data_IF_816733243925
#
_entry.id   IF_816733243925
#
_cell.length_a   1.000
_cell.length_b   1.000
_cell.length_c   1.000
_cell.angle_alpha   90.00
_cell.angle_beta   90.00
_cell.angle_gamma   90.00
#
_symmetry.space_group_name_H-M   'P 1'
#
loop_
_entity.id
_entity.type
_entity.pdbx_description
1 polymer ?
#
# COMPACT_ATOMS: atom_id res chain seq x y z
N UNK A 1 -6.23 5.27 -14.95
CA UNK A 1 -6.67 5.93 -13.90
C UNK A 1 -8.22 6.63 -14.06
N UNK A 2 -7.86 7.72 -14.51
CA UNK A 2 -8.89 8.81 -14.66
C UNK A 2 -10.20 8.50 -15.87
N UNK A 3 -10.06 7.54 -16.97
CA UNK A 3 -10.71 6.98 -17.58
C UNK A 3 -11.73 6.20 -17.19
N UNK A 4 -11.35 5.25 -15.99
CA UNK A 4 -12.25 4.38 -15.23
C UNK A 4 -13.19 5.29 -14.34
N UNK A 5 -12.81 6.08 -13.90
CA UNK A 5 -13.57 7.27 -13.21
C UNK A 5 -15.02 7.57 -13.63
N UNK A 6 -14.77 7.81 -15.08
CA UNK A 6 -16.30 7.28 -15.45
C UNK A 6 -16.97 6.49 -15.06
N UNK A 7 -16.70 5.24 -14.36
CA UNK A 7 -17.62 3.77 -13.85
C UNK A 7 -17.65 4.43 -12.10
N UNK A 8 -16.50 4.65 -11.33
CA UNK A 8 -15.74 4.88 -9.78
C UNK A 8 -15.60 6.07 -9.57
N UNK A 9 -15.85 7.32 -9.37
CA UNK A 9 -17.41 7.44 -8.56
C UNK A 9 -18.86 8.04 -9.78
N UNK A 10 -18.47 7.93 -10.74
CA UNK A 10 -19.48 8.42 -11.28
C UNK A 10 -21.17 7.79 -11.14
N UNK A 11 -20.87 6.33 -11.58
CA UNK A 11 -21.86 5.91 -11.79
C UNK A 11 -21.75 5.10 -10.25
N UNK A 12 -20.75 4.80 -9.60
CA UNK A 12 -21.39 4.28 -8.17
C UNK A 12 -20.30 5.01 -7.04
N UNK A 13 -21.43 5.99 -5.84
CA UNK A 13 -20.92 7.17 -5.27
C UNK A 13 -21.77 6.96 -4.29
N UNK A 14 -20.90 7.10 -2.45
CA UNK A 14 -21.66 7.18 -1.19
C UNK A 14 -22.57 8.65 -1.32
N UNK A 15 -24.15 8.56 -0.79
CA UNK A 15 -24.78 9.85 -0.78
C UNK A 15 -23.80 11.18 0.10
N UNK A 16 -22.54 10.68 0.60
CA UNK A 16 -21.54 11.88 1.13
C UNK A 16 -21.37 12.64 0.04
N UNK A 17 -20.64 12.39 -1.45
CA UNK A 17 -20.20 12.45 -2.57
C UNK A 17 -21.45 13.67 -3.30
N UNK A 18 -21.38 14.67 -3.58
CA UNK A 18 -21.83 15.15 -4.51
C UNK A 18 -21.60 15.16 -5.92
N UNK A 19 -22.43 15.24 -6.88
CA UNK A 19 -21.99 15.20 -8.68
C UNK A 19 -21.52 16.33 -9.01
N UNK A 20 -22.55 17.59 -8.99
CA UNK A 20 -22.24 18.75 -8.85
C UNK A 20 -21.70 19.65 -8.31
N UNK A 21 -21.68 19.50 -7.29
CA UNK A 21 -20.31 20.49 -6.16
C UNK A 21 -19.55 19.69 -5.43
N UNK A 22 -18.37 19.38 -5.73
CA UNK A 22 -17.34 18.84 -5.16
C UNK A 22 -16.60 19.40 -3.64
N UNK A 23 -16.61 20.81 -4.21
CA UNK A 23 -16.29 21.41 -2.70
C UNK A 23 -17.69 21.49 -1.32
N UNK A 24 -18.41 21.04 -1.76
CA UNK A 24 -19.91 20.57 -0.59
C UNK A 24 -19.83 19.31 -0.83
N UNK A 25 -19.06 18.52 -0.99
CA UNK A 25 -18.75 16.92 -0.87
C UNK A 25 -18.86 16.74 0.83
N UNK A 26 -19.00 15.88 1.51
CA UNK A 26 -18.57 15.73 2.57
C UNK A 26 -17.74 14.94 3.09
N UNK A 27 -16.43 14.62 3.83
CA UNK A 27 -15.72 13.98 4.41
C UNK A 27 -16.44 12.24 3.95
N UNK A 28 -16.19 11.10 3.61
CA UNK A 28 -16.74 9.88 3.59
C UNK A 28 -15.66 8.90 4.01
N UNK A 29 -16.35 7.66 4.48
CA UNK A 29 -15.30 6.31 4.95
C UNK A 29 -15.05 5.58 3.51
N UNK A 30 -15.84 6.14 2.26
CA UNK A 30 -15.57 5.33 1.34
C UNK A 30 -14.89 5.36 0.30
N UNK A 31 -13.38 6.79 0.49
CA UNK A 31 -13.05 7.28 -0.40
C UNK A 31 -11.71 5.92 -1.21
N UNK A 32 -11.59 4.99 -0.20
CA UNK A 32 -10.90 4.26 -0.70
C UNK A 32 -11.52 3.05 -2.12
N UNK A 33 -13.27 2.87 -1.80
CA UNK A 33 -13.49 2.45 -2.53
C UNK A 33 -13.93 3.36 -4.05
N UNK A 34 -13.95 4.35 -4.17
CA UNK A 34 -13.77 5.09 -5.10
C UNK A 34 -12.26 5.76 -5.86
N UNK A 35 -10.93 5.83 -4.91
CA UNK A 35 -9.67 5.83 -5.17
C UNK A 35 -8.92 4.56 -5.46
N UNK A 36 -9.21 4.16 -4.58
CA UNK A 36 -8.52 2.75 -4.32
C UNK A 36 -8.35 1.17 -5.31
N UNK A 37 -9.80 1.54 -4.86
CA UNK A 37 -10.43 0.28 -6.51
C UNK A 37 -10.23 0.93 -7.90
N UNK A 38 -10.22 2.50 -8.32
CA UNK A 38 -9.98 3.00 -9.96
C UNK A 38 -8.38 2.54 -9.77
N UNK A 39 -7.45 3.02 -8.66
CA UNK A 39 -6.28 2.30 -9.05
C UNK A 39 -5.73 1.10 -9.45
N UNK A 40 -6.62 0.12 -8.68
CA UNK A 40 -6.62 -1.34 -8.62
C UNK A 40 -6.88 -1.65 -9.93
N UNK A 41 -8.08 -1.08 -10.57
CA UNK A 41 -8.39 -1.11 -11.97
C UNK A 41 -7.68 -0.49 -13.18
N UNK A 42 -7.01 0.21 -12.48
CA UNK A 42 -6.31 1.12 -13.52
C UNK A 42 -4.66 0.10 -13.91
N UNK A 43 -4.44 -0.35 -12.73
CA UNK A 43 -3.69 -1.60 -13.26
C UNK A 43 -3.51 -3.22 -13.56
N UNK A 44 -4.61 -3.20 -12.96
CA UNK A 44 -5.00 -4.71 -13.40
C UNK A 44 -5.67 -4.78 -14.57
N UNK A 45 -6.65 -3.62 -15.17
CA UNK A 45 -6.71 -3.95 -16.98
C UNK A 45 -5.50 -3.60 -17.81
N UNK A 46 -4.90 -3.34 -17.46
CA UNK A 46 -3.19 -3.55 -18.14
C UNK A 46 -2.88 -4.90 -18.31
N UNK A 47 -2.52 -5.26 -17.23
CA UNK A 47 -2.38 -6.38 -16.71
C UNK A 47 -3.54 -7.76 -18.03
N UNK A 48 -4.48 -7.76 -17.60
CA UNK A 48 -5.48 -8.47 -18.44
C UNK A 48 -5.96 -8.20 -19.45
N UNK A 49 -5.45 -7.25 -20.22
CA UNK A 49 -4.63 -6.78 -21.92
C UNK A 49 -3.76 -7.05 -22.19
N UNK A 50 -2.82 -7.81 -21.60
CA UNK A 50 -1.72 -7.93 -21.90
C UNK A 50 -0.70 -6.49 -22.34
N UNK A 51 -0.98 -6.08 -21.50
CA UNK A 51 0.16 -4.37 -21.71
C UNK A 51 1.14 -4.57 -21.38
N UNK A 52 0.59 -5.20 -19.53
CA UNK A 52 1.84 -5.59 -18.72
C UNK A 52 1.80 -6.96 -18.59
N UNK A 53 2.88 -7.56 -18.55
CA UNK A 53 3.14 -8.98 -18.03
C UNK A 53 3.16 -9.07 -16.45
N UNK A 54 2.42 -10.80 -15.79
CA UNK A 54 2.56 -10.51 -14.31
C UNK A 54 3.77 -9.92 -13.25
N UNK A 55 4.77 -10.47 -13.93
CA UNK A 55 6.03 -10.18 -13.16
C UNK A 55 6.55 -8.32 -12.80
N UNK A 56 6.04 -7.57 -14.54
CA UNK A 56 5.81 -6.17 -13.93
C UNK A 56 4.88 -5.62 -13.41
N UNK A 57 3.63 -6.18 -13.32
CA UNK A 57 2.51 -6.09 -12.09
C UNK A 57 2.56 -6.49 -10.42
N UNK A 58 3.27 -7.37 -10.45
CA UNK A 58 4.28 -7.75 -9.11
C UNK A 58 4.72 -7.01 -8.63
N UNK A 59 5.99 -6.74 -9.52
CA UNK A 59 6.94 -6.41 -8.64
C UNK A 59 7.05 -4.50 -9.21
N UNK A 60 6.49 -3.93 -10.35
CA UNK A 60 6.73 -2.55 -10.16
C UNK A 60 5.19 -2.02 -10.08
N UNK A 61 4.07 -2.38 -9.93
CA UNK A 61 2.78 -1.80 -9.21
C UNK A 61 2.48 -2.41 -8.20
N UNK A 62 2.60 -3.45 -7.74
CA UNK A 62 2.11 -4.20 -6.60
C UNK A 62 3.12 -3.71 -5.16
N UNK A 63 4.18 -4.19 -6.14
CA UNK A 63 5.29 -3.95 -4.70
C UNK A 63 5.49 -2.71 -4.15
N UNK A 64 5.51 -1.66 -5.09
CA UNK A 64 5.85 -0.24 -5.28
C UNK A 64 4.34 0.53 -4.21
N UNK A 65 3.25 0.09 -4.04
CA UNK A 65 1.81 0.09 -3.42
C UNK A 65 2.25 -0.42 -2.06
N UNK A 66 2.56 -1.02 -1.88
CA UNK A 66 3.01 -1.84 -0.39
C UNK A 66 3.78 -0.72 -0.10
N UNK A 67 5.37 -0.91 -0.33
CA UNK A 67 6.39 0.24 0.36
C UNK A 67 5.89 1.64 0.72
N UNK A 68 5.41 1.99 -0.06
CA UNK A 68 4.08 3.32 0.05
C UNK A 68 3.37 2.99 1.33
N UNK A 69 2.73 2.28 1.25
CA UNK A 69 1.70 1.76 2.19
C UNK A 69 2.69 1.46 3.74
N UNK A 70 3.95 0.95 3.42
CA UNK A 70 4.54 0.70 4.78
C UNK A 70 5.39 2.53 5.04
N UNK A 71 5.39 2.91 3.90
CA UNK A 71 6.30 4.35 4.31
C UNK A 71 5.30 5.33 4.76
N UNK A 72 3.69 5.19 4.50
CA UNK A 72 2.53 5.96 5.37
C UNK A 72 2.27 5.55 6.53
N UNK A 73 2.74 4.26 7.00
CA UNK A 73 2.03 3.38 8.12
C UNK A 73 0.90 3.32 8.64
N UNK A 74 0.60 2.12 9.09
CA UNK A 74 -0.37 1.48 9.54
C UNK A 74 -1.49 1.70 10.79
N UNK A 75 -0.86 2.89 11.28
CA UNK A 75 -1.84 3.18 12.55
C UNK A 75 -2.76 3.31 12.23
N UNK A 76 -3.76 3.58 11.48
CA UNK A 76 -4.93 4.10 11.15
C UNK A 76 -5.65 3.35 10.05
N UNK A 77 -6.89 2.95 10.21
CA UNK A 77 -8.00 1.93 9.65
C UNK A 77 -8.00 2.91 7.81
N UNK A 78 -7.82 2.27 6.81
CA UNK A 78 -8.28 2.23 5.35
C UNK A 78 -9.74 3.25 5.47
N UNK A 79 -11.00 2.95 6.54
CA UNK A 79 -12.16 3.86 6.29
C UNK A 79 -11.85 5.52 7.01
N UNK A 80 -10.68 5.39 8.44
CA UNK A 80 -10.34 6.30 8.95
C UNK A 80 -9.69 7.14 7.76
N UNK A 81 -8.72 6.97 6.98
CA UNK A 81 -7.88 7.09 6.27
C UNK A 81 -8.75 8.24 5.46
N UNK A 82 -9.61 7.29 4.76
CA UNK A 82 -10.71 7.93 3.61
C UNK A 82 -11.43 8.91 4.33
N UNK A 83 -11.87 8.99 5.56
CA UNK A 83 -12.41 10.30 6.10
C UNK A 83 -11.65 11.91 5.81
N UNK A 84 -10.32 11.60 6.55
CA UNK A 84 -9.23 12.14 7.27
C UNK A 84 -8.19 12.91 6.25
N UNK A 85 -8.78 12.25 4.68
CA UNK A 85 -7.67 12.68 3.30
C UNK A 85 -7.72 13.87 2.92
N UNK A 86 -8.96 14.55 3.38
CA UNK A 86 -9.08 15.93 3.32
C UNK A 86 -8.46 17.10 4.37
N UNK A 87 -7.33 17.64 3.58
CA UNK A 87 -6.40 18.26 4.44
C UNK A 87 -4.93 17.20 5.05
N UNK A 88 -5.13 16.08 4.89
CA UNK A 88 -4.03 15.46 5.14
C UNK A 88 -3.60 13.97 3.80
N UNK A 89 -2.57 15.43 2.87
CA UNK A 89 -1.69 14.49 1.65
C UNK A 89 -1.22 13.20 2.09
N UNK A 90 -0.45 12.89 3.26
CA UNK A 90 -0.10 11.35 3.61
C UNK A 90 -1.38 10.37 3.37
N UNK A 91 -2.57 10.58 4.29
CA UNK A 91 -3.55 10.09 4.75
C UNK A 91 -4.34 9.81 2.92
N UNK A 92 -4.47 10.83 2.22
CA UNK A 92 -4.60 10.69 0.86
C UNK A 92 -4.45 9.92 -0.66
N UNK A 93 -2.49 9.79 -0.03
CA UNK A 93 -1.68 9.06 -0.64
C UNK A 93 -1.75 7.75 -0.17
N UNK A 94 -2.02 7.36 1.05
CA UNK A 94 -2.09 6.37 1.08
C UNK A 94 -3.37 5.49 0.85
N UNK A 95 -5.27 6.38 0.65
CA UNK A 95 -5.81 5.27 0.30
C UNK A 95 -5.66 5.07 -0.85
N UNK A 96 -5.31 5.96 -1.72
CA UNK A 96 -4.84 5.32 -3.12
C UNK A 96 -4.24 3.81 -3.08
N UNK A 97 -2.81 3.95 -2.30
CA UNK A 97 -2.03 2.39 -2.05
C UNK A 97 -2.79 1.22 -1.88
N UNK A 98 -2.77 1.79 -0.06
CA UNK A 98 -3.72 0.76 0.52
C UNK A 98 -4.93 0.22 -0.28
N UNK A 99 -5.43 0.89 -0.61
CA UNK A 99 -6.80 1.11 -1.30
C UNK A 99 -6.77 0.14 -2.28
N UNK A 100 -5.90 0.11 -3.28
CA UNK A 100 -5.82 -0.63 -4.79
C UNK A 100 -5.03 -2.03 -3.49
N UNK A 101 -4.30 -2.12 -3.23
CA UNK A 101 -3.88 -3.16 -2.43
C UNK A 101 -4.57 -3.81 -2.04
N UNK A 102 -6.06 -3.21 -0.92
CA UNK A 102 -7.38 -4.04 -0.48
C UNK A 102 -8.18 -4.24 -1.85
N UNK A 103 -8.33 -3.97 -2.67
CA UNK A 103 -9.28 -3.82 -4.09
C UNK A 103 -8.54 -5.42 -4.79
N UNK A 104 -7.07 -5.52 -4.65
CA UNK A 104 -6.42 -6.50 -5.33
C UNK A 104 -6.90 -7.78 -4.70
N UNK A 105 -6.32 -7.94 -3.26
CA UNK A 105 -6.49 -8.68 -2.22
C UNK A 105 -8.08 -9.47 -2.39
N UNK A 106 -8.54 -8.61 -2.42
CA UNK A 106 -10.46 -8.87 -2.32
C UNK A 106 -10.97 -9.45 -3.82
N UNK A 107 -10.12 -8.86 -4.35
CA UNK A 107 -10.47 -9.65 -5.69
C UNK A 107 -9.99 -10.99 -5.72
N UNK A 108 -8.84 -11.15 -5.60
CA UNK A 108 -8.34 -12.55 -5.84
C UNK A 108 -9.23 -13.39 -4.42
N UNK A 109 -9.55 -12.95 -3.56
CA UNK A 109 -10.47 -13.59 -2.24
C UNK A 109 -11.83 -14.42 -3.00
N UNK A 110 -12.34 -12.96 -3.67
CA UNK A 110 -13.86 -13.74 -4.57
C UNK A 110 -13.33 -14.40 -5.17
N UNK A 111 -12.44 -14.70 -6.46
CA UNK A 111 -12.64 -15.34 -7.24
C UNK A 111 -12.15 -17.12 -6.73
N UNK A 112 -11.24 -16.76 -5.24
CA UNK A 112 -11.19 -18.16 -4.64
C UNK A 112 -12.18 -18.76 -4.40
N UNK A 113 -13.11 -18.25 -3.32
CA UNK A 113 -14.16 -18.21 -2.95
C UNK A 113 -15.27 -19.37 -3.67
N UNK A 114 -15.23 -18.39 -4.79
CA UNK A 114 -16.63 -18.69 -6.22
C UNK A 114 -15.71 -19.77 -6.60
N UNK A 115 -14.70 -20.34 -6.92
CA UNK A 115 -14.18 -21.01 -7.47
C UNK A 115 -13.99 -20.44 -9.40
N UNK A 116 -13.46 -19.58 -9.09
CA UNK A 116 -13.46 -18.58 -10.70
C UNK A 116 -14.40 -18.07 -11.04
N UNK A 117 -15.87 -18.12 -10.47
CA UNK A 117 -16.88 -17.73 -10.82
C UNK A 117 -17.35 -16.19 -10.62
N UNK A 118 -16.92 -15.40 -10.03
CA UNK A 118 -17.02 -14.11 -9.83
C UNK A 118 -15.52 -13.70 -8.97
N UNK A 119 -15.20 -12.28 -9.78
CA UNK A 119 -14.17 -11.18 -8.95
C UNK A 119 -15.19 -9.51 -8.72
N UNK A 120 -13.81 -8.59 -8.28
CA UNK A 120 -14.27 -7.80 -7.46
C UNK A 120 -14.93 -6.85 -9.29
N UNK A 121 -15.10 -7.43 -10.29
CA UNK A 121 -15.19 -6.49 -11.44
C UNK A 121 -16.86 -6.71 -11.43
N UNK A 122 -16.94 -7.77 -11.60
CA UNK A 122 -18.42 -8.26 -11.26
C UNK A 122 -19.36 -7.83 -9.89
N UNK A 123 -19.09 -7.44 -8.69
CA UNK A 123 -19.20 -6.93 -8.04
C UNK A 123 -19.54 -5.40 -8.06
N UNK A 124 -18.47 -4.94 -9.09
CA UNK A 124 -18.87 -3.58 -9.61
C UNK A 124 -20.10 -3.38 -10.14
N UNK A 125 -19.83 -4.06 -11.28
CA UNK A 125 -20.93 -4.31 -12.43
C UNK A 125 -22.45 -4.31 -11.77
N UNK A 126 -22.67 -5.54 -10.62
CA UNK A 126 -23.47 -5.30 -9.95
C UNK A 126 -24.03 -4.12 -9.63
N UNK A 127 -23.30 -3.77 -8.55
CA UNK A 127 -23.86 -2.48 -8.02
C UNK A 127 -23.78 -1.24 -9.26
N UNK A 128 -23.17 -1.08 -10.32
CA UNK A 128 -23.23 -0.11 -11.84
C UNK A 128 -24.78 -0.40 -11.80
N UNK A 129 -25.65 -1.95 -11.97
CA UNK A 129 -27.01 -1.97 -12.23
C UNK A 129 -28.24 -1.84 -11.67
N UNK A 130 -27.64 -1.89 -10.01
CA UNK A 130 -29.01 -1.82 -8.65
C UNK A 130 -28.99 -0.16 -8.52
N UNK A 131 -27.57 0.66 -8.74
CA UNK A 131 -27.57 1.75 -8.22
C UNK A 131 -26.93 3.03 -9.51
N UNK A 132 -26.35 2.93 -9.82
CA UNK A 132 -26.05 3.33 -11.17
C UNK A 132 -25.41 4.95 -10.58
N UNK A 133 -25.91 5.76 -11.50
CA UNK A 133 -25.49 7.27 -11.57
C UNK A 133 -26.86 8.13 -10.44
N UNK A 134 -28.19 7.37 -10.69
CA UNK A 134 -29.21 8.12 -10.06
C UNK A 134 -29.41 7.76 -8.64
N UNK A 135 -29.06 6.66 -7.95
CA UNK A 135 -29.70 6.29 -7.01
C UNK A 135 -27.92 5.99 -5.77
N UNK A 136 -27.25 7.04 -5.49
CA UNK A 136 -26.24 7.07 -4.15
C UNK A 136 -26.08 5.97 -3.49
N UNK A 137 -25.40 5.32 -3.07
CA UNK A 137 -25.06 4.28 -2.16
C UNK A 137 -25.51 5.30 -0.68
N UNK A 138 -26.09 4.86 0.19
CA UNK A 138 -26.27 5.97 1.71
C UNK A 138 -24.84 5.65 2.24
N UNK A 139 -24.03 6.30 2.48
CA UNK A 139 -22.83 6.69 3.68
C UNK A 139 -23.02 5.44 4.98
N UNK A 140 -23.72 5.14 5.24
CA UNK A 140 -24.10 4.95 6.67
C UNK A 140 -24.48 3.32 6.25
N UNK A 141 -24.59 2.72 5.22
CA UNK A 141 -24.94 1.11 4.90
C UNK A 141 -24.06 0.83 3.92
N UNK A 142 -23.03 1.34 3.10
CA UNK A 142 -22.43 1.47 2.17
C UNK A 142 -21.80 -0.19 2.31
N UNK A 143 -21.04 -0.39 3.31
CA UNK A 143 -20.28 -1.59 4.15
C UNK A 143 -21.17 -2.55 4.03
N UNK A 144 -22.30 -2.76 4.64
CA UNK A 144 -23.32 -3.80 4.85
C UNK A 144 -23.93 -4.25 3.44
N UNK A 145 -24.03 -2.74 2.89
CA UNK A 145 -24.33 -3.51 0.88
C UNK A 145 -22.99 -3.87 0.41
N UNK A 146 -21.81 -3.55 0.79
CA UNK A 146 -20.89 -4.36 -0.21
C UNK A 146 -20.53 -5.79 0.03
N UNK A 147 -21.02 -6.13 1.66
CA UNK A 147 -21.27 -7.24 2.73
C UNK A 147 -21.94 -7.88 1.76
N UNK A 148 -22.97 -7.69 1.23
CA UNK A 148 -24.29 -8.78 0.21
C UNK A 148 -24.20 -8.84 -0.96
N UNK A 149 -23.66 -7.94 -1.33
CA UNK A 149 -22.90 -8.01 -2.73
C UNK A 149 -21.46 -9.17 -2.95
N UNK A 150 -20.65 -8.89 -1.94
CA UNK A 150 -19.11 -10.09 -1.84
C UNK A 150 -20.16 -10.85 -1.39
N UNK A 151 -20.66 -11.15 -0.33
CA UNK A 151 -21.29 -12.40 0.21
C UNK A 151 -20.82 -12.34 1.99
N UNK A 152 -21.28 -12.87 2.96
CA UNK A 152 -21.06 -13.19 4.28
C UNK A 152 -19.64 -13.26 4.80
N UNK A 153 -18.92 -14.54 3.77
CA UNK A 153 -17.50 -14.38 4.25
C UNK A 153 -16.84 -13.29 4.03
N UNK A 154 -17.21 -12.65 3.32
CA UNK A 154 -16.62 -11.29 3.44
C UNK A 154 -16.34 -10.20 4.28
N UNK A 155 -17.89 -10.38 5.20
CA UNK A 155 -17.73 -9.18 6.63
C UNK A 155 -16.31 -9.16 7.36
N UNK A 156 -15.61 -10.52 7.35
CA UNK A 156 -14.78 -10.38 7.95
C UNK A 156 -13.32 -9.71 7.22
N UNK A 157 -13.06 -9.77 6.39
CA UNK A 157 -12.02 -9.29 5.51
C UNK A 157 -12.28 -7.63 5.35
N UNK A 158 -13.40 -7.38 5.46
CA UNK A 158 -13.91 -5.96 5.44
C UNK A 158 -13.42 -5.33 7.13
N UNK A 159 -13.98 -6.07 8.02
CA UNK A 159 -13.88 -5.31 8.86
C UNK A 159 -12.61 -5.45 9.65
N UNK A 160 -11.71 -6.56 9.27
CA UNK A 160 -10.14 -6.42 9.59
C UNK A 160 -9.23 -5.42 9.39
N UNK A 161 -9.76 -5.28 7.76
CA UNK A 161 -8.68 -5.01 6.55
C UNK A 161 -8.61 -3.48 6.24
N UNK A 162 -10.24 -3.09 6.21
CA UNK A 162 -10.70 -1.78 5.88
C UNK A 162 -11.10 -0.53 6.82
N UNK A 163 -12.14 -1.13 7.62
CA UNK A 163 -12.91 -0.43 9.37
C UNK A 163 -11.57 -0.75 10.22
N UNK A 164 -10.91 -1.91 10.20
CA UNK A 164 -9.69 -2.13 11.15
C UNK A 164 -8.33 -1.85 10.42
N UNK A 165 -7.13 -1.99 11.42
CA UNK A 165 -5.87 -1.76 10.83
C UNK A 165 -5.08 -2.54 10.67
N UNK A 166 -5.67 -3.81 10.50
CA UNK A 166 -4.32 -5.34 10.56
C UNK A 166 -3.83 -5.38 9.71
N UNK A 167 -2.91 -5.68 9.35
CA UNK A 167 -1.95 -6.11 8.45
C UNK A 167 -2.33 -6.68 7.31
N UNK A 168 -1.83 -6.52 5.87
CA UNK A 168 -2.90 -6.89 4.98
C UNK A 168 -2.11 -8.08 5.08
N UNK A 169 -2.77 -9.51 4.79
CA UNK A 169 -2.44 -10.76 4.26
C UNK A 169 -2.04 -11.35 3.05
N UNK A 170 -1.09 -10.64 2.71
CA UNK A 170 -0.33 -10.45 0.98
C UNK A 170 -0.03 -12.27 0.97
N UNK A 171 0.74 -13.09 1.83
CA UNK A 171 1.53 -14.33 1.76
C UNK A 171 0.35 -15.00 0.93
N UNK A 172 -0.84 -14.77 2.31
CA UNK A 172 -2.22 -16.44 1.92
C UNK A 172 -2.80 -15.43 0.44
N UNK A 173 -2.99 -14.39 0.33
CA UNK A 173 -4.14 -14.44 -0.54
C UNK A 173 -3.46 -14.44 -1.99
N UNK A 174 -2.01 -13.80 -2.12
CA UNK A 174 -1.08 -13.87 -3.32
C UNK A 174 -0.66 -15.63 -3.66
N UNK A 175 -0.84 -16.37 -2.34
CA UNK A 175 -0.64 -18.18 -2.95
C UNK A 175 -1.85 -18.66 -3.78
N UNK A 176 -2.65 -18.03 -3.45
CA UNK A 176 -4.02 -18.70 -4.08
C UNK A 176 -4.20 -18.29 -5.46
N UNK A 177 -3.37 -17.74 -5.92
CA UNK A 177 -2.86 -17.67 -7.07
C UNK A 177 -1.79 -17.96 -7.77
N UNK A 178 -0.84 -18.75 -6.95
CA UNK A 178 0.15 -19.15 -7.07
C UNK A 178 1.31 -18.18 -7.06
N UNK A 179 1.35 -17.02 -6.47
CA UNK A 179 2.70 -16.29 -5.70
C UNK A 179 3.09 -15.87 -4.85
N UNK A 180 4.73 -16.41 -4.77
CA UNK A 180 4.87 -16.80 -3.48
C UNK A 180 5.48 -15.03 -2.70
N UNK A 181 5.07 -14.68 -1.77
CA UNK A 181 5.53 -13.01 -1.04
C UNK A 181 6.53 -13.52 0.02
N UNK A 182 6.99 -13.01 0.30
CA UNK A 182 8.11 -12.78 1.49
C UNK A 182 8.58 -11.49 2.10
N UNK A 183 8.41 -10.74 3.04
CA UNK A 183 7.76 -9.98 3.41
C UNK A 183 9.43 -8.82 4.10
N UNK A 184 10.25 -10.17 4.29
CA UNK A 184 11.49 -10.04 3.90
C UNK A 184 12.73 -10.95 4.45
N UNK A 185 14.18 -10.72 3.67
CA UNK A 185 14.70 -11.94 3.49
C UNK A 185 15.89 -10.78 3.71
N UNK A 186 17.23 -11.46 4.84
CA UNK A 186 18.45 -10.63 4.66
C UNK A 186 19.26 -10.59 3.29
N UNK A 187 19.82 -9.83 3.00
CA UNK A 187 20.14 -9.76 1.76
C UNK A 187 21.22 -10.72 1.23
N UNK A 188 21.50 -10.96 0.12
CA UNK A 188 22.74 -12.00 -0.21
C UNK A 188 23.34 -11.68 -1.59
N UNK A 189 24.61 -11.77 -1.57
CA UNK A 189 25.34 -11.21 -0.15
C UNK A 189 25.03 -10.63 0.69
N UNK A 190 26.01 -10.72 1.97
CA UNK A 190 25.66 -9.80 2.56
C UNK A 190 25.65 -8.15 2.79
N UNK A 191 25.12 -7.09 2.55
CA UNK A 191 24.91 -5.63 1.99
C UNK A 191 25.01 -4.79 3.29
N UNK A 192 25.43 -3.45 3.30
CA UNK A 192 25.52 -2.78 4.68
C UNK A 192 24.19 -2.04 4.34
N UNK A 193 23.39 -1.91 5.66
CA UNK A 193 22.13 -0.83 5.58
C UNK A 193 22.37 -0.32 7.05
N UNK A 194 22.32 1.54 6.61
CA UNK A 194 21.83 1.99 8.19
C UNK A 194 20.86 1.81 8.93
N UNK A 195 19.49 0.94 8.14
CA UNK A 195 18.78 0.69 9.30
C UNK A 195 17.28 1.62 9.16
N UNK A 196 17.72 2.76 8.05
CA UNK A 196 16.55 3.86 7.93
C UNK A 196 16.84 4.05 6.38
N UNK A 197 15.01 4.74 6.25
CA UNK A 197 14.89 5.35 4.75
C UNK A 197 14.85 6.67 4.86
N UNK A 198 15.04 8.02 4.28
CA UNK A 198 15.42 9.14 4.56
C UNK A 198 14.68 10.30 3.23
N UNK A 199 14.03 10.77 3.41
CA UNK A 199 13.52 12.00 2.18
C UNK A 199 13.85 13.56 2.99
N UNK A 200 14.08 14.06 2.06
CA UNK A 200 14.34 15.76 2.32
C UNK A 200 13.31 16.45 1.87
N UNK A 201 12.65 17.55 2.65
CA UNK A 201 11.43 18.54 2.50
C UNK A 201 12.44 19.74 3.09
N UNK A 202 11.19 20.75 2.83
CA UNK A 202 11.48 22.54 3.38
C UNK A 202 12.26 22.30 4.78
N UNK A 203 11.88 21.25 6.13
CA UNK A 203 12.60 21.97 7.00
C UNK A 203 13.59 20.69 7.52
N UNK A 204 14.27 20.10 6.22
CA UNK A 204 15.56 19.29 6.18
C UNK A 204 15.50 17.75 5.48
N UNK A 205 16.22 17.06 6.37
CA UNK A 205 16.43 16.07 6.00
C UNK A 205 15.64 14.97 7.00
N UNK A 206 14.68 14.16 6.86
CA UNK A 206 13.87 13.67 7.59
C UNK A 206 13.96 12.00 7.09
N UNK A 207 13.91 11.28 8.40
CA UNK A 207 13.65 9.74 8.58
C UNK A 207 12.17 9.50 7.66
N UNK A 208 11.97 8.98 7.41
CA UNK A 208 10.47 8.21 6.98
C UNK A 208 10.40 6.74 7.01
N UNK A 209 11.10 6.00 7.24
CA UNK A 209 11.31 4.68 7.88
C UNK A 209 12.57 4.42 8.59
N UNK A 210 12.34 3.52 9.36
CA UNK A 210 13.29 2.61 10.60
C UNK A 210 13.03 1.00 10.45
N UNK A 211 13.94 0.57 11.12
CA UNK A 211 14.13 -1.02 11.29
C UNK A 211 13.68 -0.84 12.56
N UNK A 212 13.98 -2.28 13.11
CA UNK A 212 13.10 -2.59 14.49
C UNK A 212 14.72 -2.42 15.22
N UNK A 213 16.19 -2.79 14.64
CA UNK A 213 17.11 -2.29 15.33
C UNK A 213 17.28 -0.67 16.05
N UNK A 214 16.91 0.28 14.91
CA UNK A 214 16.97 1.34 15.27
C UNK A 214 15.51 1.87 15.91
N UNK A 215 14.68 1.45 15.61
CA UNK A 215 13.41 1.27 16.78
C UNK A 215 13.73 1.48 17.90
N UNK A 216 14.67 0.48 18.67
CA UNK A 216 14.82 -0.16 19.83
C UNK A 216 16.00 0.68 20.84
N UNK A 217 16.39 1.37 19.28
CA UNK A 217 17.78 2.71 20.07
C UNK A 217 16.98 4.04 20.22
N UNK A 218 15.24 4.47 20.06
CA UNK A 218 14.68 5.73 20.09
C UNK A 218 14.88 6.33 19.46
N UNK A 219 15.55 5.74 18.15
CA UNK A 219 15.05 6.33 17.12
C UNK A 219 13.48 6.52 16.12
N UNK A 220 12.76 7.31 15.68
CA UNK A 220 11.89 7.48 15.60
C UNK A 220 11.41 7.96 14.00
N UNK A 221 10.26 7.18 13.30
CA UNK A 221 10.08 8.36 12.03
C UNK A 221 9.53 9.60 12.21
N UNK A 222 9.95 10.67 11.30
CA UNK A 222 9.91 11.86 11.28
C UNK A 222 10.79 12.74 12.20
N UNK A 223 11.95 12.18 13.00
CA UNK A 223 12.97 12.72 12.87
C UNK A 223 13.82 13.33 11.95
N UNK A 224 14.49 14.39 12.10
CA UNK A 224 14.85 15.19 11.34
C UNK A 224 16.54 14.59 11.67
N UNK A 225 17.52 14.33 10.55
CA UNK A 225 18.65 14.00 10.63
C UNK A 225 19.53 14.91 10.13
N UNK A 226 20.30 15.52 11.07
CA UNK A 226 21.32 16.81 11.50
C UNK A 226 22.61 16.34 10.82
N UNK A 227 23.25 15.22 11.60
CA UNK A 227 24.50 14.22 11.50
C UNK A 227 24.33 12.94 11.11
N UNK A 228 25.55 12.34 11.05
CA UNK A 228 25.61 10.83 10.98
C UNK A 228 27.05 10.51 10.66
N UNK A 229 27.85 9.80 11.45
CA UNK A 229 28.98 9.07 11.78
C UNK A 229 30.22 10.82 11.38
N UNK A 230 29.23 11.70 12.59
CA UNK A 230 30.18 13.39 12.64
C UNK A 230 30.06 14.11 11.81
N UNK A 231 29.54 13.36 10.00
CA UNK A 231 28.99 14.66 9.06
C UNK A 231 27.64 15.17 8.94
N UNK A 232 27.84 16.50 8.72
CA UNK A 232 27.04 17.46 8.92
C UNK A 232 25.44 16.84 7.77
N UNK A 233 24.60 16.59 7.80
CA UNK A 233 23.60 16.41 7.05
C UNK A 233 23.18 17.51 6.09
N UNK A 234 22.04 17.81 5.01
CA UNK A 234 21.66 18.91 4.58
C UNK A 234 20.78 18.04 3.30
N UNK A 235 19.65 19.10 2.66
CA UNK A 235 19.05 18.44 1.56
C UNK A 235 19.56 18.21 0.36
N UNK A 236 21.26 18.89 0.32
CA UNK A 236 22.13 19.10 -1.13
C UNK A 236 22.62 18.09 -0.95
N UNK A 237 23.52 17.34 0.38
CA UNK A 237 24.07 16.35 0.14
C UNK A 237 23.99 14.61 0.66
N UNK A 238 22.87 14.78 1.62
CA UNK A 238 22.38 13.59 2.18
C UNK A 238 22.41 12.13 1.22
N UNK A 239 22.37 12.13 -0.01
CA UNK A 239 22.22 10.99 -0.84
C UNK A 239 23.49 10.46 -1.15
N UNK A 240 24.48 11.37 -1.70
CA UNK A 240 25.99 11.26 -1.84
C UNK A 240 26.17 10.69 -0.63
N UNK A 241 25.84 11.42 0.50
CA UNK A 241 26.95 11.20 2.10
C UNK A 241 26.17 10.25 2.60
N UNK A 242 25.41 9.95 2.25
CA UNK A 242 24.87 8.06 2.67
C UNK A 242 25.30 7.11 1.92
N UNK A 243 24.60 7.19 0.94
CA UNK A 243 25.01 6.18 -0.04
C UNK A 243 26.61 5.93 -0.92
N UNK A 244 27.26 7.11 -1.15
CA UNK A 244 28.35 7.00 -2.31
C UNK A 244 29.17 7.05 -0.79
N UNK A 245 29.65 7.91 0.07
CA UNK A 245 30.56 8.07 0.91
C UNK A 245 30.80 7.32 1.97
N UNK A 246 29.38 7.27 2.85
CA UNK A 246 29.66 6.42 4.13
C UNK A 246 29.41 4.76 3.92
N UNK A 247 28.24 4.47 3.47
CA UNK A 247 27.73 3.32 3.62
C UNK A 247 28.85 1.85 2.95
N UNK A 248 29.21 2.69 1.74
CA UNK A 248 29.90 1.64 0.86
C UNK A 248 31.73 1.46 1.83
N UNK A 249 31.91 2.58 2.88
CA UNK A 249 32.82 2.47 4.08
C UNK A 249 33.18 1.70 5.17
N UNK A 250 31.48 1.12 5.46
CA UNK A 250 31.43 0.62 6.80
C UNK A 250 31.09 -0.36 6.98
N UNK A 251 31.07 -1.23 8.02
CA UNK A 251 31.48 -2.33 8.10
C UNK A 251 29.83 -2.85 8.69
N UNK A 252 29.22 -4.34 8.47
CA UNK A 252 28.12 -4.75 9.12
C UNK A 252 28.42 -4.94 10.43
N UNK A 253 27.75 -4.55 11.63
CA UNK A 253 28.54 -4.03 13.64
C UNK A 253 28.76 -2.93 13.42
N UNK A 254 29.21 -2.24 12.64
CA UNK A 254 30.30 -0.83 13.16
C UNK A 254 29.25 0.41 13.22
N UNK A 255 29.61 0.59 14.50
CA UNK A 255 28.89 1.39 15.33
C UNK A 255 29.24 3.15 14.67
N UNK A 256 27.64 4.14 15.05
CA UNK A 256 28.04 5.39 14.45
C UNK A 256 27.42 6.36 14.79
N UNK A 257 27.66 7.69 15.26
CA UNK A 257 26.60 8.96 16.02
C UNK A 257 25.63 8.93 14.94
N UNK A 258 24.12 9.54 15.54
CA UNK A 258 22.83 9.87 14.87
C UNK A 258 22.79 11.37 15.98
N UNK A 259 22.72 12.58 15.12
CA UNK A 259 22.52 13.62 16.16
C UNK A 259 21.34 13.88 14.82
N UNK A 260 19.99 13.65 16.00
CA UNK A 260 18.41 13.87 14.95
C UNK A 260 17.81 15.15 16.22
N UNK A 261 16.88 15.41 15.56
CA UNK A 261 16.06 16.54 16.26
C UNK A 261 14.47 16.00 15.84
N UNK A 262 13.75 15.46 17.06
CA UNK A 262 12.69 15.93 17.64
C UNK A 262 11.75 16.34 18.44
N UNK A 263 10.71 16.94 17.58
CA UNK A 263 9.88 18.28 18.09
C UNK A 263 10.78 19.15 18.83
N UNK A 264 11.98 19.77 17.90
CA UNK A 264 13.04 20.64 18.51
C UNK A 264 13.98 20.82 19.44
N UNK A 265 13.63 19.88 19.62
CA UNK A 265 14.66 18.70 20.97
C UNK A 265 16.06 18.56 19.90
N UNK A 266 17.64 18.48 20.60
CA UNK A 266 18.21 17.76 20.05
C UNK A 266 18.54 16.17 20.48
N UNK A 267 18.51 15.34 19.84
CA UNK A 267 18.71 13.76 20.37
C UNK A 267 20.35 13.51 19.90
N UNK A 268 20.90 13.03 20.33
CA UNK A 268 21.71 11.97 20.09
C UNK A 268 22.04 10.08 20.73
N UNK A 269 22.12 9.63 19.28
CA UNK A 269 21.81 7.65 19.36
C UNK A 269 23.06 7.44 19.11
N UNK A 270 23.49 6.44 19.65
CA UNK A 270 25.08 5.20 18.71
C UNK A 270 23.97 4.47 18.13
N UNK A 271 23.88 4.17 16.42
CA UNK A 271 23.26 3.04 16.13
C UNK A 271 24.15 2.11 15.07
N UNK A 272 24.24 1.05 14.45
CA UNK A 272 24.49 0.12 14.03
C UNK A 272 24.51 -0.46 12.85
N UNK A 273 25.75 -0.53 11.94
CA UNK A 273 25.17 -0.66 10.40
C UNK A 273 25.22 -2.56 10.39
N UNK A 274 23.81 -2.59 9.90
CA UNK A 274 23.12 -3.43 10.05
C UNK A 274 23.10 -4.33 8.32
N UNK A 275 22.98 -5.68 8.35
CA UNK A 275 23.01 -6.53 6.79
C UNK A 275 21.61 -5.99 6.59
N UNK A 276 21.55 -5.22 5.27
CA UNK A 276 19.85 -5.19 4.28
C UNK A 276 19.29 -6.25 4.46
N UNK A 277 17.96 -5.54 4.96
CA UNK A 277 16.94 -6.65 4.89
C UNK A 277 16.28 -6.20 3.23
N UNK A 278 16.21 -7.19 2.25
CA UNK A 278 15.68 -7.18 1.28
C UNK A 278 14.10 -6.85 1.23
N UNK A 279 13.44 -6.20 1.18
CA UNK A 279 11.86 -6.26 1.80
C UNK A 279 10.66 -6.15 0.13
N UNK A 280 9.98 -7.19 0.89
CA UNK A 280 8.29 -6.89 -0.18
C UNK A 280 9.00 -7.95 -1.60
N UNK A 281 9.42 -9.07 -1.25
CA UNK A 281 10.26 -10.20 -2.28
C UNK A 281 8.74 -10.90 -2.86
N UNK A 282 9.00 -11.28 -4.33
CA UNK A 282 8.12 -12.18 -4.89
C UNK A 282 8.63 -13.16 -6.10
N UNK A 283 8.07 -13.86 -5.77
CA UNK A 283 8.37 -15.24 -6.58
C UNK A 283 7.02 -15.74 -7.49
N UNK A 284 7.14 -15.72 -8.54
CA UNK A 284 5.57 -16.48 -9.28
C UNK A 284 6.80 -17.62 -10.14
N UNK A 285 6.24 -18.66 -9.22
CA UNK A 285 6.48 -19.85 -9.38
C UNK A 285 6.28 -20.84 -10.88
N UNK A 286 7.47 -21.55 -12.14
CA UNK A 286 6.66 -22.32 -13.25
C UNK A 286 5.84 -22.63 -13.01
N UNK A 287 5.51 -23.87 -12.29
CA UNK A 287 4.88 -24.52 -11.62
C UNK A 287 3.80 -24.20 -10.53
N UNK A 288 2.87 -24.64 -10.26
CA UNK A 288 1.36 -24.23 -9.60
C UNK A 288 0.70 -25.44 -8.82
N UNK A 289 0.49 -25.08 -8.11
CA UNK A 289 -1.47 -26.75 -7.95
C UNK A 289 -2.36 -26.26 -8.85
N UNK A 290 -2.73 -27.53 -9.66
CA UNK A 290 -4.27 -27.33 -10.53
C UNK A 290 -5.29 -26.31 -9.60
N UNK A 291 -5.25 -25.87 -8.29
CA UNK A 291 -6.10 -25.20 -7.89
C UNK A 291 -5.78 -23.86 -8.14
N UNK A 292 -3.98 -23.25 -8.00
CA UNK A 292 -3.63 -22.19 -8.24
C UNK A 292 -4.01 -21.52 -9.72
N UNK A 293 -3.82 -22.36 -10.16
CA UNK A 293 -4.09 -22.49 -11.67
C UNK A 293 -5.46 -22.11 -12.46
N UNK A 294 -6.24 -22.28 -11.41
CA UNK A 294 -7.67 -21.90 -11.86
C UNK A 294 -7.72 -20.52 -11.54
N UNK A 295 -7.66 -20.49 -10.32
CA UNK A 295 -7.88 -19.02 -9.50
C UNK A 295 -6.77 -18.56 -10.77
N UNK A 296 -5.63 -18.30 -10.89
CA UNK A 296 -5.15 -17.38 -11.25
C UNK A 296 -5.65 -17.49 -12.70
N UNK A 297 -5.99 -18.24 -13.54
CA UNK A 297 -6.49 -18.01 -15.11
C UNK A 297 -7.80 -17.33 -14.76
N UNK A 298 -8.97 -17.74 -13.61
CA UNK A 298 -10.08 -16.91 -13.85
C UNK A 298 -9.69 -15.20 -13.23
N UNK A 299 -8.38 -14.95 -12.57
CA UNK A 299 -7.86 -13.65 -12.31
C UNK A 299 -7.20 -12.89 -13.28
N UNK A 300 -6.58 -13.54 -14.38
CA UNK A 300 -6.18 -12.77 -15.17
C UNK A 300 -6.91 -12.77 -16.61
N UNK A 301 -8.34 -13.75 -16.36
CA UNK A 301 -9.08 -13.48 -17.51
C UNK A 301 -10.26 -11.77 -17.66
N UNK A 302 -10.13 -11.29 -18.83
CA UNK A 302 -10.85 -10.31 -18.71
C UNK A 302 -12.00 -11.15 -18.73
N UNK A 303 -12.95 -10.42 -17.61
CA UNK A 303 -14.40 -10.97 -17.42
C UNK A 303 -15.66 -9.93 -18.49
N UNK A 304 -15.79 -10.59 -19.18
CA UNK A 304 -16.86 -10.34 -20.54
C UNK A 304 -18.12 -9.13 -20.27
#
# INVERSE_FOLDING_TARGET
HEYFHLIIPFSIRSDALSIDDFLRSRPTQHLWFFEGVTEWASDIIQLRAGLKDLRHYIVEDFRQKIFRETLFGSETSLSDMSLQSRGNPRDYANVYSRGALVAALLDIHLIDLTDGRRGLQDVINDLILDYGKSRPLPEDQFFEILIDYCGPEFESFIRKYIIGNAPLPYAEMLEKVGINYIESKLSEPAENDFGFFTGADERGVRILWIDDELAKIDVQKDDLLLAIANRRISPKNYQRLLYDELLPRMDIGERYPLQLVRNGKRIQRTAEIVQRKDRHLFSVPGMISPAQQRVREAWLRQLQ
#
